data_IF_361830745011
#
_entry.id   IF_361830745011
#
_cell.length_a   1.000
_cell.length_b   1.000
_cell.length_c   1.000
_cell.angle_alpha   90.00
_cell.angle_beta   90.00
_cell.angle_gamma   90.00
#
_symmetry.space_group_name_H-M   'P 1'
#
loop_
_entity.id
_entity.type
_entity.pdbx_description
1 polymer ?
#
# COMPACT_ATOMS: atom_id res chain seq x y z
N UNK A 1 -1.88 1.91 2.69
CA UNK A 1 -3.20 2.31 2.49
C UNK A 1 -3.07 3.62 2.42
N UNK A 2 -4.01 4.46 1.39
CA UNK A 2 -3.86 5.53 1.51
C UNK A 2 -4.94 6.49 2.44
N UNK A 3 -4.26 7.13 3.28
CA UNK A 3 -4.86 7.83 4.32
C UNK A 3 -6.35 8.74 3.24
N UNK A 4 -7.48 8.27 2.66
CA UNK A 4 -8.40 8.61 2.22
C UNK A 4 -8.49 10.29 2.69
N UNK A 5 -8.43 10.83 3.97
CA UNK A 5 -8.75 11.84 4.66
C UNK A 5 -7.60 12.59 5.64
N UNK A 6 -6.59 12.83 4.83
CA UNK A 6 -5.52 13.85 5.69
C UNK A 6 -5.70 15.35 6.15
N UNK A 7 -7.02 15.54 5.21
CA UNK A 7 -7.53 16.55 5.96
C UNK A 7 -8.48 16.45 7.68
N UNK A 8 -8.20 17.05 8.40
CA UNK A 8 -9.14 17.09 9.71
C UNK A 8 -10.36 17.97 9.17
N UNK A 9 -11.52 17.08 9.56
CA UNK A 9 -12.21 17.66 9.79
C UNK A 9 -12.65 18.97 10.62
N UNK A 10 -13.34 20.15 10.29
CA UNK A 10 -13.40 21.33 10.62
C UNK A 10 -14.27 20.97 12.21
N UNK A 11 -13.20 21.18 12.78
CA UNK A 11 -14.12 21.34 14.23
C UNK A 11 -14.97 22.73 14.71
N UNK A 12 -16.46 22.57 14.22
CA UNK A 12 -17.13 22.97 14.39
C UNK A 12 -17.25 24.10 16.10
N UNK A 13 -16.48 25.37 15.83
CA UNK A 13 -16.57 26.33 16.82
C UNK A 13 -17.84 27.15 16.84
N UNK A 14 -19.24 26.57 16.81
CA UNK A 14 -20.43 27.62 16.93
C UNK A 14 -21.72 26.79 17.73
N UNK A 15 -22.80 27.12 17.51
CA UNK A 15 -24.19 26.87 17.43
C UNK A 15 -24.42 26.49 15.66
N UNK A 16 -24.02 27.43 15.04
CA UNK A 16 -24.64 27.41 13.14
C UNK A 16 -23.15 27.29 12.22
N UNK A 17 -23.19 26.40 11.36
CA UNK A 17 -22.72 26.57 10.53
C UNK A 17 -22.93 27.49 8.88
N UNK A 18 -22.44 28.48 8.84
CA UNK A 18 -22.40 29.53 7.76
C UNK A 18 -22.52 28.46 6.08
N UNK A 19 -23.61 28.84 5.37
CA UNK A 19 -23.60 28.19 4.14
C UNK A 19 -22.10 28.58 3.18
N UNK A 20 -21.32 29.23 3.76
CA UNK A 20 -19.95 29.82 3.04
C UNK A 20 -19.09 28.20 3.50
N UNK A 21 -19.15 28.22 5.00
CA UNK A 21 -18.08 27.51 5.52
C UNK A 21 -18.86 25.86 5.25
N UNK A 22 -20.14 25.60 5.15
CA UNK A 22 -20.60 24.33 4.93
C UNK A 22 -19.75 23.90 2.91
N UNK A 23 -20.24 24.88 2.19
CA UNK A 23 -19.91 25.01 0.85
C UNK A 23 -18.39 24.42 0.74
N UNK A 24 -17.44 25.26 1.50
CA UNK A 24 -16.16 25.07 1.32
C UNK A 24 -15.75 23.90 1.66
N UNK A 25 -16.31 22.97 3.19
CA UNK A 25 -15.74 21.94 3.07
C UNK A 25 -16.07 20.80 2.35
N UNK A 26 -17.53 20.96 1.72
CA UNK A 26 -17.98 20.01 0.01
C UNK A 26 -17.17 20.02 -0.71
N UNK A 27 -16.92 21.25 -1.42
CA UNK A 27 -15.97 21.53 -2.66
C UNK A 27 -14.18 21.33 -2.28
N UNK A 28 -13.93 21.13 -0.48
CA UNK A 28 -12.20 20.43 -0.49
C UNK A 28 -12.56 18.93 -0.46
N UNK A 29 -13.96 18.34 -0.01
CA UNK A 29 -14.15 16.41 -0.01
C UNK A 29 -14.08 16.52 -1.57
N UNK A 30 -14.81 17.10 -2.14
CA UNK A 30 -15.36 16.73 -3.84
C UNK A 30 -13.62 16.10 -4.69
N UNK A 31 -12.85 17.53 -4.29
CA UNK A 31 -11.59 17.68 -4.86
C UNK A 31 -10.82 16.65 -4.44
N UNK A 32 -10.92 16.27 -3.06
CA UNK A 32 -9.77 15.24 -2.57
C UNK A 32 -10.45 13.46 -2.50
N UNK A 33 -11.54 13.65 -2.88
CA UNK A 33 -12.36 12.53 -3.48
C UNK A 33 -11.88 12.17 -4.77
N UNK A 34 -12.51 13.00 -5.45
CA UNK A 34 -12.33 13.10 -7.35
C UNK A 34 -10.57 12.99 -7.86
N UNK A 35 -9.83 13.01 -6.60
CA UNK A 35 -8.12 13.06 -7.49
C UNK A 35 -7.88 11.72 -7.15
N UNK A 36 -8.89 10.69 -6.46
CA UNK A 36 -8.17 8.83 -6.66
C UNK A 36 -9.19 8.36 -7.45
N UNK A 37 -8.50 7.72 -8.57
CA UNK A 37 -9.56 6.60 -9.87
C UNK A 37 -8.77 5.39 -8.87
N UNK A 38 -10.25 4.98 -7.99
CA UNK A 38 -10.27 3.90 -7.54
C UNK A 38 -9.37 2.04 -8.92
N UNK A 39 -10.12 2.31 -9.98
CA UNK A 39 -9.96 1.80 -10.71
C UNK A 39 -8.30 1.24 -11.26
N UNK A 40 -7.72 2.92 -11.32
CA UNK A 40 -6.41 3.03 -11.31
C UNK A 40 -4.99 1.95 -10.83
N UNK A 41 -4.56 1.44 -11.38
CA UNK A 41 -3.26 0.76 -10.53
C UNK A 41 -2.16 1.64 -10.36
N UNK A 42 -2.18 1.30 -8.34
CA UNK A 42 -1.10 2.03 -8.07
C UNK A 42 0.07 2.30 -8.33
N UNK A 43 1.16 2.95 -8.80
CA UNK A 43 2.16 3.58 -9.33
C UNK A 43 3.42 3.79 -8.45
N UNK A 44 4.14 2.58 -8.59
CA UNK A 44 5.59 3.04 -7.26
C UNK A 44 6.93 2.56 -7.82
N UNK A 45 8.23 3.38 -7.63
CA UNK A 45 8.89 2.95 -7.80
C UNK A 45 10.00 1.61 -7.02
N UNK A 46 11.04 1.51 -7.21
CA UNK A 46 11.66 0.40 -5.96
C UNK A 46 11.68 0.70 -5.13
N UNK A 47 12.20 2.02 -4.15
CA UNK A 47 12.58 2.34 -3.09
C UNK A 47 10.98 2.76 -2.40
N UNK A 48 10.26 3.20 -3.23
CA UNK A 48 8.86 2.39 -2.65
C UNK A 48 8.23 1.37 -2.49
N UNK A 49 8.42 0.43 -3.42
CA UNK A 49 8.24 -1.17 -3.35
C UNK A 49 9.01 -2.03 -2.04
N UNK A 50 10.34 -1.47 -2.00
CA UNK A 50 10.92 -1.57 -0.39
C UNK A 50 11.09 -1.52 0.54
N UNK A 51 10.24 -0.10 0.78
CA UNK A 51 9.68 0.62 2.04
C UNK A 51 8.68 0.21 2.62
N UNK A 52 7.46 0.38 1.52
CA UNK A 52 6.16 0.31 1.79
C UNK A 52 5.61 -1.76 1.73
N UNK A 53 4.61 -1.44 2.68
CA UNK A 53 4.12 -2.87 3.42
C UNK A 53 3.16 -2.81 2.35
N UNK A 54 2.45 -3.91 1.27
CA UNK A 54 1.64 -4.60 0.83
C UNK A 54 1.14 -5.59 1.15
N UNK A 55 -0.78 -5.38 1.07
CA UNK A 55 -1.37 -6.51 1.50
C UNK A 55 -1.21 -7.70 0.63
N UNK A 56 -1.20 -9.06 0.86
CA UNK A 56 -1.79 -10.06 -0.04
C UNK A 56 -2.14 -9.79 -1.66
N UNK A 57 -2.03 -10.15 -2.46
CA UNK A 57 -3.05 -9.54 -3.79
C UNK A 57 -2.96 -8.42 -4.12
N UNK A 58 -3.02 -7.47 -3.74
CA UNK A 58 -2.15 -6.00 -4.10
C UNK A 58 -1.59 -6.45 -5.44
N UNK A 59 -2.52 -5.50 -6.48
CA UNK A 59 -1.49 -5.18 -7.96
C UNK A 59 -0.86 -4.10 -8.33
N UNK A 60 0.46 -3.80 -8.11
CA UNK A 60 0.73 -2.53 -8.54
C UNK A 60 1.65 -1.96 -9.76
N UNK A 61 1.56 -0.90 -10.74
CA UNK A 61 2.95 -1.05 -11.40
C UNK A 61 3.88 -0.75 -10.97
N UNK A 62 5.14 -1.13 -11.62
CA UNK A 62 6.20 -0.56 -11.08
C UNK A 62 7.05 0.27 -11.78
N UNK A 63 6.96 1.72 -11.97
CA UNK A 63 7.74 2.39 -12.83
C UNK A 63 9.34 2.35 -13.42
N UNK A 64 9.83 2.43 -12.00
CA UNK A 64 11.14 1.48 -12.52
C UNK A 64 11.65 0.79 -13.49
N UNK A 65 10.92 -0.51 -13.41
CA UNK A 65 10.87 -1.62 -14.38
C UNK A 65 9.78 -1.66 -15.35
N UNK A 66 8.59 -0.32 -15.14
CA UNK A 66 7.32 -0.56 -16.33
C UNK A 66 6.92 -1.73 -16.72
N UNK A 67 6.89 -2.76 -15.26
CA UNK A 67 6.27 -3.50 -15.37
C UNK A 67 4.78 -3.54 -14.35
N UNK A 68 3.59 -4.55 -14.35
CA UNK A 68 2.73 -4.79 -13.80
C UNK A 68 3.01 -5.93 -12.12
N UNK A 69 2.82 -6.00 -11.28
CA UNK A 69 3.53 -7.34 -10.29
C UNK A 69 2.19 -6.90 -9.22
N UNK A 70 2.06 -7.95 -8.46
CA UNK A 70 1.25 -8.73 -7.54
C UNK A 70 2.02 -9.08 -6.61
N UNK A 71 1.64 -8.87 -5.47
CA UNK A 71 2.24 -8.98 -4.18
C UNK A 71 1.94 -10.28 -3.41
N UNK A 72 2.18 -11.60 -3.65
CA UNK A 72 2.39 -12.87 -2.77
C UNK A 72 2.28 -12.95 -1.86
N UNK A 73 2.08 -11.94 -0.95
CA UNK A 73 1.92 -12.36 0.55
C UNK A 73 3.71 -11.94 0.89
N UNK A 74 4.93 -12.50 0.13
CA UNK A 74 6.02 -12.46 0.46
C UNK A 74 6.91 -11.41 -0.11
N UNK A 75 6.70 -11.15 -1.84
CA UNK A 75 6.91 -10.14 -2.23
C UNK A 75 6.65 -10.12 -3.82
N UNK A 76 7.14 -8.77 -4.41
CA UNK A 76 6.66 -8.46 -5.64
C UNK A 76 6.98 -9.61 -6.75
N UNK A 77 5.53 -9.86 -7.49
CA UNK A 77 5.33 -10.92 -8.59
C UNK A 77 5.35 -10.28 -9.47
N UNK A 78 6.50 -10.51 -11.18
CA UNK A 78 5.86 -10.00 -12.38
C UNK A 78 4.95 -10.86 -12.78
N UNK A 79 3.80 -10.06 -13.38
CA UNK A 79 2.66 -10.59 -14.04
C UNK A 79 2.81 -10.62 -15.36
N UNK A 80 3.87 -10.47 -16.13
CA UNK A 80 4.13 -10.76 -17.27
C UNK A 80 4.89 -12.12 -17.66
N UNK A 81 5.93 -12.43 -17.07
CA UNK A 81 6.10 -13.50 -16.87
C UNK A 81 5.69 -14.93 -16.47
N UNK A 82 5.69 -15.74 -16.86
CA UNK A 82 5.02 -17.42 -16.68
C UNK A 82 5.60 -17.79 -14.79
N UNK A 83 4.61 -17.61 -14.07
CA UNK A 83 5.04 -18.08 -12.81
C UNK A 83 4.84 -19.67 -12.89
N UNK A 84 5.96 -20.18 -12.95
CA UNK A 84 6.11 -21.56 -12.57
C UNK A 84 6.77 -21.78 -11.13
N UNK A 85 5.67 -22.03 -10.44
CA UNK A 85 6.01 -22.15 -9.20
C UNK A 85 6.78 -23.28 -8.93
N UNK A 86 8.11 -23.48 -8.59
CA UNK A 86 8.50 -24.50 -8.39
C UNK A 86 7.59 -25.28 -7.04
N UNK A 87 6.82 -26.37 -7.55
CA UNK A 87 6.20 -27.23 -6.57
C UNK A 87 7.60 -28.11 -5.87
N UNK A 88 8.67 -27.38 -5.59
CA UNK A 88 9.74 -28.34 -4.80
C UNK A 88 9.71 -28.80 -3.22
N UNK A 89 9.72 -30.16 -2.56
CA UNK A 89 9.74 -30.17 -1.23
C UNK A 89 10.97 -29.21 -0.60
N UNK A 90 10.52 -28.10 0.07
CA UNK A 90 11.32 -27.39 1.02
C UNK A 90 11.50 -28.25 2.22
N UNK A 91 12.99 -28.40 1.76
CA UNK A 91 13.31 -28.90 3.65
C UNK A 91 13.70 -28.01 4.49
N UNK A 92 12.76 -27.36 5.48
CA UNK A 92 13.31 -26.79 6.52
C UNK A 92 14.41 -27.38 7.70
N UNK A 93 15.41 -27.30 7.15
CA UNK A 93 16.69 -27.72 7.96
C UNK A 93 17.42 -26.43 8.95
N UNK A 94 17.06 -26.99 10.06
CA UNK A 94 17.73 -26.29 11.16
C UNK A 94 19.07 -26.37 11.60
N UNK A 95 19.97 -25.43 11.56
CA UNK A 95 21.01 -25.50 11.83
C UNK A 95 21.36 -25.49 13.52
N UNK A 96 21.59 -26.13 14.11
CA UNK A 96 21.52 -26.08 15.67
C UNK A 96 22.00 -24.91 16.44
N UNK A 97 21.90 -24.77 17.64
CA UNK A 97 21.66 -23.39 18.61
C UNK A 97 23.11 -23.74 19.46
N UNK A 98 24.15 -22.79 19.11
CA UNK A 98 24.64 -22.68 20.15
C UNK A 98 24.40 -22.03 21.25
N UNK A 99 24.38 -22.71 21.92
CA UNK A 99 24.30 -22.04 23.74
C UNK A 99 25.75 -21.96 24.63
N UNK A 100 26.17 -20.42 25.23
CA UNK A 100 27.64 -20.31 25.37
C UNK A 100 26.91 -20.12 26.98
N UNK A 101 27.33 -20.84 27.76
CA UNK A 101 27.00 -21.00 29.52
C UNK A 101 28.09 -20.27 29.85
N UNK A 102 28.39 -18.94 30.50
CA UNK A 102 29.56 -18.46 31.53
C UNK A 102 29.27 -18.78 32.50
N UNK A 103 30.07 -19.54 33.57
CA UNK A 103 30.21 -19.24 35.16
C UNK A 103 31.01 -18.53 35.25
#
# INVERSE_FOLDING_TARGET
MSKLLQTNLPLAQGVEITPELFNRLVRILEINLSAIDPEKTPSFNSTEISELQFATGSIIYNTTDRIHQAFDGTRMRSLYGQQTYPSGLGLATSIGSVSVTIG
#
